data_IF_248198069484
#
_entry.id   IF_248198069484
#
_cell.length_a   1.000
_cell.length_b   1.000
_cell.length_c   1.000
_cell.angle_alpha   90.00
_cell.angle_beta   90.00
_cell.angle_gamma   90.00
#
_symmetry.space_group_name_H-M   'P 1'
#
loop_
_entity.id
_entity.type
_entity.pdbx_description
1 polymer ?
#
# COMPACT_ATOMS: atom_id res chain seq x y z
N UNK A 1 -38.41 3.81 15.87
CA UNK A 1 -37.42 4.13 15.65
C UNK A 1 -37.43 3.37 14.12
N UNK A 2 -37.33 3.96 12.69
CA UNK A 2 -37.59 3.16 11.94
C UNK A 2 -36.22 3.10 11.10
N UNK A 3 -35.01 2.03 10.53
CA UNK A 3 -33.60 1.84 10.22
C UNK A 3 -33.39 2.71 8.75
N UNK A 4 -33.00 3.55 9.08
CA UNK A 4 -32.23 4.23 7.25
C UNK A 4 -31.95 2.49 6.66
N UNK A 5 -32.49 2.74 5.07
CA UNK A 5 -32.79 1.42 4.53
C UNK A 5 -31.41 2.16 3.49
N UNK A 6 -30.38 1.91 2.97
CA UNK A 6 -29.48 1.70 1.99
C UNK A 6 -29.52 0.44 0.61
N UNK A 7 -29.43 1.33 -0.34
CA UNK A 7 -29.58 0.75 -1.54
C UNK A 7 -28.72 0.44 -2.39
N UNK A 8 -27.70 -0.55 -2.07
CA UNK A 8 -26.67 -0.01 -3.45
C UNK A 8 -27.13 -0.38 -4.77
N UNK A 9 -26.99 0.67 -5.16
CA UNK A 9 -27.05 0.41 -6.74
C UNK A 9 -26.08 0.89 -7.62
N UNK A 10 -25.52 -0.66 -8.13
CA UNK A 10 -24.25 0.15 -8.95
C UNK A 10 -24.59 0.45 -10.65
N UNK A 11 -23.51 0.87 -10.74
CA UNK A 11 -23.05 1.62 -12.03
C UNK A 11 -22.53 0.88 -12.71
N UNK A 12 -23.02 0.21 -14.18
CA UNK A 12 -21.89 -0.57 -14.63
C UNK A 12 -20.73 0.22 -15.73
N UNK A 13 -20.97 1.61 -15.53
CA UNK A 13 -20.29 2.00 -16.54
C UNK A 13 -18.74 2.47 -15.75
N UNK A 14 -19.05 2.30 -14.32
CA UNK A 14 -17.85 2.24 -13.26
C UNK A 14 -17.23 1.12 -13.01
N UNK A 15 -16.45 0.71 -13.10
CA UNK A 15 -15.44 -0.13 -13.38
C UNK A 15 -15.52 -0.72 -11.25
N UNK A 16 -14.97 0.27 -10.99
CA UNK A 16 -15.13 -0.50 -8.82
C UNK A 16 -16.52 -0.98 -8.40
N UNK A 17 -18.13 0.11 -9.22
CA UNK A 17 -19.34 -0.80 -9.02
C UNK A 17 -19.53 -2.14 -9.29
N UNK A 18 -18.77 -2.30 -11.03
CA UNK A 18 -19.01 -3.77 -11.09
C UNK A 18 -18.20 -4.66 -10.68
N UNK A 19 -17.12 -4.27 -10.14
CA UNK A 19 -15.95 -5.03 -9.41
C UNK A 19 -16.98 -5.28 -8.12
N UNK A 20 -17.21 -4.72 -7.55
CA UNK A 20 -18.09 -4.67 -6.18
C UNK A 20 -19.17 -5.65 -6.55
N UNK A 21 -19.91 -5.21 -7.62
CA UNK A 21 -21.00 -6.30 -7.81
C UNK A 21 -20.85 -7.36 -8.28
N UNK A 22 -19.63 -7.87 -8.74
CA UNK A 22 -19.40 -9.25 -9.30
C UNK A 22 -19.30 -9.87 -7.87
N UNK A 23 -18.43 -9.44 -6.80
CA UNK A 23 -17.88 -9.96 -5.24
C UNK A 23 -19.55 -10.11 -4.25
N UNK A 24 -20.80 -8.93 -4.75
CA UNK A 24 -21.66 -9.34 -3.84
C UNK A 24 -22.29 -10.53 -4.44
N UNK A 25 -22.44 -10.74 -5.95
CA UNK A 25 -23.48 -11.86 -6.85
C UNK A 25 -22.28 -13.23 -6.24
N UNK A 26 -21.31 -13.44 -6.17
CA UNK A 26 -20.51 -14.59 -5.30
C UNK A 26 -21.42 -14.86 -4.25
N UNK A 27 -21.44 -14.00 -3.48
CA UNK A 27 -21.79 -14.52 -1.84
C UNK A 27 -23.38 -15.04 -1.95
N UNK A 28 -23.73 -15.69 -0.81
CA UNK A 28 -24.64 -16.78 -1.21
C UNK A 28 -25.71 -15.79 -0.08
N UNK A 29 -27.04 -16.64 -0.37
CA UNK A 29 -27.87 -15.46 -0.45
C UNK A 29 -27.89 -15.67 1.32
N UNK A 30 -28.88 -14.48 2.19
CA UNK A 30 -28.47 -14.69 3.42
C UNK A 30 -26.73 -14.32 4.27
N UNK A 31 -26.05 -14.44 3.75
CA UNK A 31 -24.67 -14.06 4.19
C UNK A 31 -24.29 -12.44 3.90
N UNK A 32 -25.17 -11.59 2.40
CA UNK A 32 -24.62 -10.59 2.39
C UNK A 32 -24.71 -9.21 2.86
N UNK A 33 -25.71 -9.69 3.97
CA UNK A 33 -25.47 -8.16 4.74
C UNK A 33 -24.57 -8.69 6.23
N UNK A 34 -24.07 -9.76 6.36
CA UNK A 34 -23.00 -10.11 7.16
C UNK A 34 -21.62 -9.61 6.53
N UNK A 35 -21.33 -10.07 5.09
CA UNK A 35 -20.16 -9.43 4.45
C UNK A 35 -19.95 -8.21 3.98
N UNK A 36 -20.92 -7.87 3.95
CA UNK A 36 -21.05 -5.84 3.99
C UNK A 36 -20.55 -5.47 4.84
N UNK A 37 -20.61 -5.80 6.15
CA UNK A 37 -21.13 -5.13 7.75
C UNK A 37 -19.06 -5.64 7.38
N UNK A 38 -19.20 -6.92 7.41
CA UNK A 38 -17.52 -7.04 7.70
C UNK A 38 -16.20 -6.64 6.53
N UNK A 39 -16.78 -6.16 5.57
CA UNK A 39 -16.04 -5.76 4.44
C UNK A 39 -15.70 -4.16 4.70
N UNK A 40 -16.41 -3.42 5.16
CA UNK A 40 -16.71 -2.13 5.74
C UNK A 40 -15.64 -2.09 7.38
N UNK A 41 -15.84 -2.97 7.88
CA UNK A 41 -15.18 -3.24 9.17
C UNK A 41 -13.33 -3.48 8.73
N UNK A 42 -12.93 -4.52 7.69
CA UNK A 42 -12.10 -4.43 7.48
C UNK A 42 -11.79 -3.17 6.64
N UNK A 43 -12.07 -2.69 5.40
CA UNK A 43 -11.81 -1.49 4.56
C UNK A 43 -11.13 -0.14 5.83
N UNK A 44 -12.04 -0.51 6.96
CA UNK A 44 -11.89 1.15 7.80
C UNK A 44 -10.57 0.67 8.76
N UNK A 45 -10.50 -0.73 9.13
CA UNK A 45 -9.30 -1.20 9.34
C UNK A 45 -8.09 -1.00 8.68
N UNK A 46 -7.72 -1.64 7.36
CA UNK A 46 -6.68 -1.30 6.87
C UNK A 46 -6.51 0.52 6.57
N UNK A 47 -7.42 1.14 6.04
CA UNK A 47 -7.00 2.55 5.81
C UNK A 47 -6.22 3.12 7.70
N UNK A 48 -6.82 2.98 8.40
CA UNK A 48 -5.81 2.93 9.64
C UNK A 48 -4.62 2.67 10.37
N UNK A 49 -4.67 1.10 9.52
CA UNK A 49 -3.09 0.41 8.95
C UNK A 49 -2.48 1.71 8.67
N UNK A 50 -3.00 1.37 7.36
CA UNK A 50 -2.11 2.21 6.78
C UNK A 50 -1.31 3.91 6.99
N UNK A 51 -2.60 4.21 7.09
CA UNK A 51 -2.15 5.73 8.49
C UNK A 51 -1.21 5.63 9.46
N UNK A 52 -1.37 4.87 10.25
CA UNK A 52 -0.24 4.52 11.63
C UNK A 52 1.19 4.23 10.72
N UNK A 53 1.20 2.96 9.97
CA UNK A 53 2.68 2.90 9.45
C UNK A 53 3.05 3.95 8.31
N UNK A 54 2.43 4.54 7.75
CA UNK A 54 2.90 6.35 7.07
C UNK A 54 3.12 7.20 8.13
N UNK A 55 2.60 7.16 9.42
CA UNK A 55 3.36 8.05 10.38
C UNK A 55 4.61 7.33 10.80
N UNK A 56 4.11 6.42 11.23
CA UNK A 56 5.69 5.68 12.42
C UNK A 56 6.78 6.29 11.18
N UNK A 57 6.68 5.89 9.53
CA UNK A 57 8.21 5.73 8.37
C UNK A 57 8.04 6.91 8.84
N UNK A 58 6.99 7.86 8.84
CA UNK A 58 7.26 9.90 8.71
C UNK A 58 8.82 10.03 10.08
N UNK A 59 8.14 9.23 10.99
CA UNK A 59 9.06 9.78 12.69
C UNK A 59 10.37 8.82 12.54
N UNK A 60 9.90 7.88 11.86
CA UNK A 60 11.43 6.98 11.70
C UNK A 60 12.41 8.09 10.86
N UNK A 61 11.87 8.28 9.79
CA UNK A 61 12.76 8.89 9.02
C UNK A 61 13.25 10.59 9.29
N UNK A 62 12.67 10.98 10.43
CA UNK A 62 12.61 11.79 11.29
C UNK A 62 13.99 12.00 11.91
N UNK A 63 13.65 10.72 13.10
CA UNK A 63 14.19 10.48 14.15
C UNK A 63 15.95 9.58 13.65
N UNK A 64 15.91 8.99 12.52
CA UNK A 64 17.42 8.96 11.77
C UNK A 64 16.79 8.98 10.69
N UNK A 65 17.31 10.33 9.63
CA UNK A 65 17.47 10.42 8.24
C UNK A 65 18.53 9.29 7.80
N UNK A 66 17.91 8.49 7.23
CA UNK A 66 18.39 7.80 6.02
C UNK A 66 19.25 8.31 5.38
N UNK A 67 20.67 8.71 5.62
CA UNK A 67 22.00 9.07 5.05
C UNK A 67 21.28 8.25 3.59
N UNK A 68 21.20 9.03 2.87
CA UNK A 68 21.38 8.40 1.30
C UNK A 68 22.57 7.71 1.31
N UNK A 69 22.88 6.63 1.16
CA UNK A 69 24.40 6.00 1.05
C UNK A 69 24.85 6.71 0.07
N UNK A 70 26.21 7.16 0.85
CA UNK A 70 26.49 8.80 -0.25
C UNK A 70 27.31 7.46 -1.60
N UNK A 71 26.46 7.51 -2.16
CA UNK A 71 27.32 6.73 -3.59
C UNK A 71 28.68 6.64 -3.18
N UNK A 72 29.08 6.04 -2.73
CA UNK A 72 30.53 5.80 -2.75
C UNK A 72 30.50 5.22 -4.02
N UNK A 73 30.45 6.24 -5.25
CA UNK A 73 31.37 6.10 -6.55
C UNK A 73 32.67 5.22 -5.92
N UNK A 74 32.74 4.15 -6.74
CA UNK A 74 33.81 2.87 -6.38
C UNK A 74 34.61 3.47 -7.58
N UNK A 75 35.57 4.73 -7.23
CA UNK A 75 36.68 5.32 -7.72
C UNK A 75 37.63 4.52 -7.48
N UNK A 76 37.74 3.90 -8.62
CA UNK A 76 38.71 2.68 -8.38
C UNK A 76 40.19 3.74 -7.72
N UNK A 77 40.49 3.26 -6.25
CA UNK A 77 41.84 4.31 -6.09
C UNK A 77 42.92 3.95 -7.07
N UNK A 78 43.29 5.50 -7.36
CA UNK A 78 44.39 6.01 -8.59
C UNK A 78 45.85 5.08 -8.05
N UNK A 79 45.99 4.47 -6.90
CA UNK A 79 47.17 3.32 -6.24
C UNK A 79 46.96 2.23 -7.20
N UNK A 80 45.81 1.71 -7.58
CA UNK A 80 45.26 0.53 -8.25
C UNK A 80 45.59 0.76 -9.63
N UNK A 81 45.29 1.85 -10.57
CA UNK A 81 45.61 2.31 -11.95
C UNK A 81 47.40 2.57 -11.70
N UNK A 82 47.91 3.03 -10.72
CA UNK A 82 49.25 2.97 -11.12
C UNK A 82 50.08 1.77 -11.17
N UNK A 83 49.37 0.61 -10.41
CA UNK A 83 50.04 -0.79 -10.09
C UNK A 83 49.95 -1.49 -11.76
N UNK A 84 48.44 -1.18 -12.60
CA UNK A 84 49.00 -1.47 -13.10
C UNK A 84 49.20 -1.24 -14.79
N UNK A 85 49.81 0.06 -14.37
CA UNK A 85 50.99 0.54 -15.51
C UNK A 85 52.53 0.59 -15.16
N UNK A 86 52.52 -0.28 -13.82
CA UNK A 86 54.09 -0.73 -13.14
C UNK A 86 54.21 -2.05 -14.19
N UNK A 87 53.45 -2.94 -14.79
CA UNK A 87 53.37 -4.16 -15.29
C UNK A 87 53.81 -4.35 -16.57
N UNK A 88 53.43 -3.02 -17.27
CA UNK A 88 53.62 -2.86 -19.24
C UNK A 88 54.91 -2.42 -19.38
#
# INVERSE_FOLDING_TARGET
MSRPRFSFRPNLQNEEHRKAWDILKSVPEGQRNTFIARAILENVRQDTLENTLRRVLREELRASPVQPEAEQEDTIPQEMLHFLDSLS
#
